data_IF_921093997257
#
_entry.id   IF_921093997257
#
_cell.length_a   1.000
_cell.length_b   1.000
_cell.length_c   1.000
_cell.angle_alpha   90.00
_cell.angle_beta   90.00
_cell.angle_gamma   90.00
#
_symmetry.space_group_name_H-M   'P 1'
#
loop_
_entity.id
_entity.type
_entity.pdbx_description
1 polymer ?
#
# COMPACT_ATOMS: atom_id res chain seq x y z
N UNK A 1 -20.41 8.86 16.26
CA UNK A 1 -21.05 7.39 16.60
C UNK A 1 -22.19 7.69 15.88
N UNK A 2 -22.22 6.19 15.75
CA UNK A 2 -23.85 6.11 14.89
C UNK A 2 -24.74 4.58 15.04
N UNK A 3 -25.69 5.10 15.28
CA UNK A 3 -26.91 4.01 16.06
C UNK A 3 -27.88 3.77 15.07
N UNK A 4 -27.65 2.31 14.68
CA UNK A 4 -28.36 1.21 13.83
C UNK A 4 -28.68 -0.18 14.48
N UNK A 5 -29.66 -0.48 13.49
CA UNK A 5 -30.40 -1.91 14.22
C UNK A 5 -30.28 -2.88 13.32
N UNK A 6 -29.56 -3.91 13.63
CA UNK A 6 -29.51 -5.21 13.15
C UNK A 6 -29.99 -6.36 13.44
N UNK A 7 -31.03 -7.03 12.90
CA UNK A 7 -31.62 -8.15 13.18
C UNK A 7 -32.47 -7.92 14.53
N UNK A 8 -33.16 -6.25 14.60
CA UNK A 8 -33.98 -6.20 15.80
C UNK A 8 -32.92 -5.57 16.89
N UNK A 9 -31.89 -5.25 16.96
CA UNK A 9 -30.89 -5.02 17.94
C UNK A 9 -30.41 -3.73 17.75
N UNK A 10 -30.34 -3.17 18.60
CA UNK A 10 -29.72 -1.56 18.22
C UNK A 10 -27.91 -1.45 18.62
N UNK A 11 -27.50 -1.02 18.51
CA UNK A 11 -25.99 -1.26 17.94
C UNK A 11 -25.33 0.68 17.94
N UNK A 12 -24.17 1.03 19.06
CA UNK A 12 -23.52 1.78 18.36
C UNK A 12 -22.41 1.26 18.54
N UNK A 13 -22.06 2.32 16.91
CA UNK A 13 -20.43 1.75 16.75
C UNK A 13 -19.81 3.00 16.07
N UNK A 14 -18.71 3.02 16.07
CA UNK A 14 -17.59 4.01 15.07
C UNK A 14 -18.09 4.51 14.05
N UNK A 15 -18.16 5.92 13.34
CA UNK A 15 -18.87 6.55 12.15
C UNK A 15 -17.75 5.35 11.35
N UNK A 16 -18.17 5.63 9.70
CA UNK A 16 -17.46 4.23 8.94
C UNK A 16 -16.98 3.26 8.91
N UNK A 17 -17.42 2.72 10.21
CA UNK A 17 -17.09 1.07 10.27
C UNK A 17 -18.13 0.34 9.29
N UNK A 18 -17.32 -0.72 8.73
CA UNK A 18 -18.46 -1.48 7.81
C UNK A 18 -19.11 -1.53 8.46
N UNK A 19 -20.43 -2.60 7.81
CA UNK A 19 -21.39 -3.47 8.16
C UNK A 19 -20.84 -4.94 8.85
N UNK A 20 -20.07 -5.44 7.25
CA UNK A 20 -19.47 -6.98 7.92
C UNK A 20 -18.66 -6.69 9.36
N UNK A 21 -17.84 -5.76 9.14
CA UNK A 21 -17.10 -5.50 10.90
C UNK A 21 -18.13 -5.33 12.25
N UNK A 22 -19.28 -4.45 11.72
CA UNK A 22 -20.15 -4.76 12.88
C UNK A 22 -20.87 -5.93 12.79
N UNK A 23 -21.36 -6.62 12.55
CA UNK A 23 -22.14 -8.41 12.22
C UNK A 23 -21.30 -9.11 12.71
N UNK A 24 -19.49 -8.80 12.34
CA UNK A 24 -18.76 -10.06 13.21
C UNK A 24 -18.58 -9.70 14.36
N UNK A 25 -18.09 -8.53 14.93
CA UNK A 25 -18.22 -7.94 16.49
C UNK A 25 -19.71 -8.64 17.51
N UNK A 26 -20.33 -8.69 16.73
CA UNK A 26 -21.83 -9.04 17.41
C UNK A 26 -22.02 -10.63 16.78
N UNK A 27 -21.19 -11.48 16.14
CA UNK A 27 -20.88 -12.83 16.23
C UNK A 27 -21.90 -13.34 15.18
N UNK A 28 -22.26 -12.20 14.67
CA UNK A 28 -23.25 -12.56 13.03
C UNK A 28 -22.71 -13.03 12.19
N UNK A 29 -22.37 -14.05 11.41
CA UNK A 29 -21.65 -15.05 10.60
C UNK A 29 -22.62 -14.07 9.11
N UNK A 30 -21.58 -13.58 8.20
CA UNK A 30 -22.04 -13.56 7.05
C UNK A 30 -20.84 -14.02 6.07
N UNK A 31 -21.39 -14.92 5.35
CA UNK A 31 -20.43 -15.59 4.63
C UNK A 31 -19.54 -14.38 3.41
N UNK A 32 -18.30 -14.63 3.04
CA UNK A 32 -17.48 -14.05 2.19
C UNK A 32 -16.28 -14.58 1.36
N UNK A 33 -15.95 -14.60 0.67
CA UNK A 33 -15.09 -14.88 -0.37
C UNK A 33 -13.63 -14.40 -0.77
N UNK A 34 -14.22 -12.86 -0.94
CA UNK A 34 -13.49 -12.05 -2.12
C UNK A 34 -12.81 -10.83 -0.68
N UNK A 35 -13.51 -10.80 0.54
CA UNK A 35 -13.30 -10.12 1.64
C UNK A 35 -11.61 -10.53 2.26
N UNK A 36 -10.96 -9.54 2.94
CA UNK A 36 -9.84 -10.16 3.37
C UNK A 36 -9.29 -8.46 4.70
N UNK A 37 -9.03 -8.84 5.69
CA UNK A 37 -8.82 -7.67 7.02
C UNK A 37 -8.32 -6.59 6.53
N UNK A 38 -6.99 -7.79 5.73
CA UNK A 38 -5.91 -6.64 5.62
C UNK A 38 -5.65 -6.03 3.77
N UNK A 39 -7.04 -6.40 3.50
CA UNK A 39 -7.22 -5.87 1.78
C UNK A 39 -8.21 -4.93 1.78
N UNK A 40 -8.39 -3.53 0.84
CA UNK A 40 -8.94 -2.81 0.52
C UNK A 40 -10.51 -3.50 0.87
N UNK A 41 -11.71 -3.01 0.75
CA UNK A 41 -12.65 -4.08 0.81
C UNK A 41 -13.54 -3.95 -0.82
N UNK A 42 -13.45 -4.95 -1.46
CA UNK A 42 -13.53 -4.77 -3.14
C UNK A 42 -15.42 -5.57 -3.21
N UNK A 43 -16.22 -6.37 -3.06
CA UNK A 43 -17.18 -6.77 -2.80
C UNK A 43 -17.84 -7.80 -4.13
N UNK A 44 -16.82 -7.93 -4.73
CA UNK A 44 -16.47 -8.81 -6.12
C UNK A 44 -18.12 -9.76 -5.50
N UNK A 45 -17.13 -11.09 -4.75
CA UNK A 45 -18.67 -11.90 -4.89
C UNK A 45 -19.84 -12.13 -3.96
N UNK A 46 -20.39 -10.75 -3.78
CA UNK A 46 -21.70 -10.15 -3.24
C UNK A 46 -22.21 -11.43 -2.14
N UNK A 47 -21.10 -12.42 -1.47
CA UNK A 47 -22.18 -13.00 -0.58
C UNK A 47 -22.45 -12.45 0.54
N UNK A 48 -22.05 -11.75 0.79
CA UNK A 48 -22.13 -10.90 2.22
C UNK A 48 -23.07 -9.56 1.80
N UNK A 49 -24.12 -9.73 0.39
CA UNK A 49 -25.27 -8.98 0.64
C UNK A 49 -26.00 -9.19 2.10
N UNK A 50 -26.89 -8.27 2.56
CA UNK A 50 -27.82 -7.63 3.29
C UNK A 50 -28.70 -7.05 2.87
N UNK A 51 -29.40 -6.89 3.73
CA UNK A 51 -30.94 -6.14 3.24
C UNK A 51 -30.99 -4.83 4.29
N UNK A 52 -31.07 -3.65 3.67
CA UNK A 52 -31.43 -1.98 4.75
C UNK A 52 -32.65 -1.83 4.44
N UNK A 53 -32.81 -1.21 5.09
CA UNK A 53 -34.28 0.05 5.17
C UNK A 53 -34.24 1.11 6.03
N UNK A 54 -34.40 2.01 5.57
CA UNK A 54 -34.88 3.68 6.08
C UNK A 54 -35.44 4.16 5.74
N UNK A 55 -36.80 5.03 6.14
CA UNK A 55 -37.53 5.44 5.76
C UNK A 55 -38.49 4.61 5.30
N UNK A 56 -38.65 3.41 5.36
CA UNK A 56 -39.70 2.47 4.80
C UNK A 56 -39.00 2.03 3.45
N UNK A 57 -38.24 2.42 2.83
CA UNK A 57 -37.77 1.98 1.35
C UNK A 57 -36.63 0.48 1.93
N UNK A 58 -36.27 0.06 1.45
CA UNK A 58 -35.52 -1.30 1.34
C UNK A 58 -34.92 -1.53 0.06
N UNK A 59 -33.53 -1.83 0.56
CA UNK A 59 -32.46 -2.03 -0.45
C UNK A 59 -31.53 -2.95 -0.44
N UNK A 60 -31.01 -4.03 -1.46
CA UNK A 60 -29.97 -5.21 -0.79
C UNK A 60 -28.37 -4.20 -0.54
N UNK A 61 -27.52 -4.40 -0.29
CA UNK A 61 -26.17 -3.75 -0.30
C UNK A 61 -25.37 -4.92 0.08
N UNK A 62 -23.88 -4.86 -0.23
CA UNK A 62 -22.64 -5.24 -0.12
C UNK A 62 -22.21 -5.27 1.30
N UNK A 63 -22.73 -5.73 2.78
CA UNK A 63 -21.65 -5.61 4.15
C UNK A 63 -20.62 -5.32 3.76
N UNK A 64 -19.05 -5.99 3.40
CA UNK A 64 -18.12 -6.25 3.49
C UNK A 64 -17.68 -4.44 3.06
N UNK A 65 -18.43 -3.17 2.20
CA UNK A 65 -17.87 -2.39 1.88
C UNK A 65 -19.06 -1.28 2.26
N UNK A 66 -20.12 -1.57 2.81
CA UNK A 66 -21.01 -0.53 3.32
C UNK A 66 -20.92 0.25 4.15
N UNK A 67 -20.68 1.65 4.63
CA UNK A 67 -20.50 2.02 6.17
C UNK A 67 -21.30 2.27 7.06
N UNK A 68 -21.67 1.31 8.25
CA UNK A 68 -23.13 2.21 8.84
C UNK A 68 -22.98 3.75 8.70
N UNK A 69 -24.50 3.64 9.24
CA UNK A 69 -25.35 5.08 9.13
C UNK A 69 -25.83 5.05 9.83
N UNK A 70 -26.49 5.95 10.16
CA UNK A 70 -27.44 6.31 11.62
C UNK A 70 -28.93 5.90 10.97
N UNK A 71 -29.72 5.55 12.16
CA UNK A 71 -31.43 5.22 11.63
C UNK A 71 -31.44 3.56 10.45
N UNK A 72 -30.69 3.20 10.08
CA UNK A 72 -30.59 2.15 9.10
C UNK A 72 -31.04 0.78 9.89
N UNK A 73 -32.23 -0.06 9.62
CA UNK A 73 -32.40 -1.48 9.82
C UNK A 73 -31.73 -2.27 8.65
N UNK A 74 -30.73 -3.15 9.53
CA UNK A 74 -30.32 -4.26 8.55
C UNK A 74 -30.82 -5.40 9.20
N UNK A 75 -30.74 -6.00 7.85
CA UNK A 75 -31.38 -7.65 8.04
C UNK A 75 -30.10 -8.96 7.05
N UNK A 76 -29.94 -9.58 8.16
CA UNK A 76 -28.80 -10.06 7.50
C UNK A 76 -29.19 -11.84 7.02
N UNK A 77 -30.12 -12.16 7.32
CA UNK A 77 -30.89 -13.12 6.67
C UNK A 77 -32.40 -13.52 6.49
N UNK A 78 -32.56 -12.17 5.92
CA UNK A 78 -34.10 -12.28 5.26
C UNK A 78 -34.10 -13.01 4.35
N UNK A 79 -35.41 -13.46 3.97
CA UNK A 79 -35.96 -14.35 2.51
C UNK A 79 -35.30 -13.80 1.65
N UNK A 80 -35.12 -12.76 0.95
CA UNK A 80 -34.50 -12.00 0.07
C UNK A 80 -32.76 -11.84 -0.17
N UNK A 81 -32.65 -11.88 1.63
CA UNK A 81 -30.77 -12.24 1.07
C UNK A 81 -30.44 -13.70 1.00
N UNK A 82 -31.23 -14.80 1.93
CA UNK A 82 -31.10 -16.42 1.67
C UNK A 82 -31.12 -16.37 -0.05
N UNK A 83 -32.22 -16.32 -0.37
CA UNK A 83 -32.70 -16.39 -2.11
C UNK A 83 -31.25 -15.96 -2.61
N UNK A 84 -30.95 -14.63 -2.23
CA UNK A 84 -29.71 -14.24 -2.80
C UNK A 84 -28.31 -14.94 -3.16
N UNK A 85 -28.08 -15.37 -1.79
CA UNK A 85 -27.08 -16.05 -1.26
C UNK A 85 -27.02 -17.56 -2.42
N UNK A 86 -28.15 -17.75 -1.96
CA UNK A 86 -28.33 -19.01 -3.39
C UNK A 86 -28.28 -19.00 -4.19
N UNK A 87 -28.84 -18.10 -4.86
CA UNK A 87 -28.30 -18.26 -6.56
C UNK A 87 -27.25 -17.60 -6.63
N UNK A 88 -25.95 -16.89 -6.11
CA UNK A 88 -25.00 -16.14 -5.73
C UNK A 88 -24.19 -17.79 -5.85
N UNK A 89 -24.21 -18.29 -5.01
CA UNK A 89 -23.50 -20.09 -4.75
C UNK A 89 -23.95 -20.64 -6.15
N UNK A 90 -25.06 -21.30 -6.88
CA UNK A 90 -25.57 -21.53 -7.83
C UNK A 90 -24.58 -21.21 -9.34
N UNK A 91 -24.43 -19.71 -9.51
CA UNK A 91 -23.96 -19.51 -10.25
C UNK A 91 -22.42 -19.51 -10.29
N UNK A 92 -22.16 -19.52 -8.63
CA UNK A 92 -20.09 -19.63 -8.71
C UNK A 92 -19.59 -21.39 -9.00
N UNK A 93 -20.68 -22.27 -8.72
CA UNK A 93 -20.87 -23.38 -9.20
C UNK A 93 -20.39 -23.78 -10.36
N UNK A 94 -21.66 -22.95 -11.25
CA UNK A 94 -21.66 -23.30 -12.80
C UNK A 94 -20.29 -22.42 -13.43
N UNK A 95 -19.69 -21.56 -12.79
CA UNK A 95 -18.08 -21.18 -13.20
C UNK A 95 -16.81 -22.65 -12.73
N UNK A 96 -16.94 -22.28 -11.52
CA UNK A 96 -16.08 -23.52 -10.96
C UNK A 96 -16.71 -24.40 -10.16
N UNK A 97 -17.20 -25.93 -10.79
CA UNK A 97 -17.53 -27.06 -10.21
C UNK A 97 -16.77 -27.57 -9.21
N UNK A 98 -15.44 -27.66 -9.65
CA UNK A 98 -14.35 -28.78 -8.65
C UNK A 98 -14.47 -27.87 -7.35
N UNK A 99 -14.08 -26.42 -7.58
CA UNK A 99 -13.59 -26.22 -6.18
C UNK A 99 -14.14 -26.58 -4.86
N UNK A 100 -13.65 -27.15 -3.71
CA UNK A 100 -14.19 -28.06 -2.68
C UNK A 100 -14.65 -27.13 -1.83
N UNK A 101 -14.21 -25.53 -1.38
CA UNK A 101 -14.50 -24.63 -0.73
C UNK A 101 -15.98 -24.12 -1.34
N UNK A 102 -16.44 -23.95 -2.96
CA UNK A 102 -18.20 -23.74 -2.76
C UNK A 102 -18.62 -24.74 -2.77
N UNK A 103 -18.13 -26.39 -2.76
CA UNK A 103 -19.35 -27.20 -2.33
C UNK A 103 -19.14 -27.32 -1.14
N UNK A 104 -18.12 -26.89 -0.27
CA UNK A 104 -18.73 -26.91 1.17
C UNK A 104 -19.66 -25.76 1.27
N UNK A 105 -19.24 -24.76 0.90
CA UNK A 105 -20.44 -23.58 0.68
C UNK A 105 -22.07 -23.72 0.22
N UNK A 106 -22.07 -24.65 -0.67
CA UNK A 106 -23.21 -24.84 -1.42
C UNK A 106 -24.13 -25.59 -0.33
N UNK A 107 -23.49 -26.57 0.41
CA UNK A 107 -23.46 -27.26 1.39
C UNK A 107 -25.02 -26.51 2.47
N UNK A 108 -23.85 -25.80 3.07
CA UNK A 108 -23.99 -24.42 4.27
C UNK A 108 -25.58 -23.54 3.41
N UNK A 109 -25.94 -23.88 2.66
CA UNK A 109 -26.67 -22.66 2.08
C UNK A 109 -27.72 -23.65 1.20
N UNK A 110 -27.72 -24.98 1.39
CA UNK A 110 -28.85 -26.04 0.73
C UNK A 110 -28.68 -25.84 -0.97
N UNK A 111 -27.90 -25.81 -1.26
CA UNK A 111 -27.90 -25.95 -3.10
C UNK A 111 -27.47 -27.68 -3.36
N UNK A 112 -28.17 -28.19 -3.92
CA UNK A 112 -27.31 -29.66 -4.19
C UNK A 112 -27.09 -29.30 -5.54
N UNK A 113 -27.82 -29.06 -6.53
CA UNK A 113 -27.44 -28.83 -8.24
C UNK A 113 -27.98 -26.92 -8.68
N UNK A 114 -27.68 -26.78 -9.71
CA UNK A 114 -28.02 -25.38 -10.06
C UNK A 114 -28.34 -25.42 -11.97
N UNK A 115 -29.18 -24.42 -12.03
CA UNK A 115 -30.13 -24.42 -13.53
C UNK A 115 -28.95 -23.91 -14.56
N UNK A 116 -27.41 -23.51 -14.15
CA UNK A 116 -26.83 -23.03 -14.85
C UNK A 116 -25.84 -23.27 -15.87
N UNK A 117 -25.66 -23.34 -17.21
CA UNK A 117 -25.02 -23.97 -17.86
C UNK A 117 -23.42 -24.20 -17.06
N UNK A 118 -22.76 -25.33 -17.02
CA UNK A 118 -21.51 -25.47 -16.47
C UNK A 118 -20.46 -25.40 -17.23
N UNK A 119 -19.42 -24.23 -17.04
CA UNK A 119 -18.36 -23.85 -17.77
C UNK A 119 -17.42 -24.89 -17.81
N UNK A 120 -16.81 -24.93 -18.79
CA UNK A 120 -16.09 -26.33 -19.35
C UNK A 120 -14.33 -25.82 -18.94
N UNK A 121 -13.97 -25.03 -17.35
CA UNK A 121 -12.96 -24.46 -17.25
C UNK A 121 -12.27 -25.53 -16.30
N UNK A 122 -11.13 -26.10 -17.29
CA UNK A 122 -9.99 -26.75 -16.01
C UNK A 122 -9.54 -25.91 -14.77
N UNK A 123 -9.76 -24.33 -15.03
CA UNK A 123 -9.04 -23.34 -13.30
C UNK A 123 -10.92 -22.81 -12.36
N UNK A 124 -10.35 -23.60 -11.30
CA UNK A 124 -11.54 -22.98 -10.22
C UNK A 124 -11.39 -21.60 -9.85
N UNK A 125 -11.04 -20.72 -11.06
CA UNK A 125 -10.85 -19.54 -10.36
C UNK A 125 -12.30 -18.54 -10.60
N UNK A 126 -12.53 -18.25 -8.92
CA UNK A 126 -14.01 -17.64 -8.79
C UNK A 126 -13.65 -16.04 -9.07
N UNK A 127 -12.74 -15.58 -9.81
CA UNK A 127 -12.74 -14.19 -10.26
C UNK A 127 -12.58 -13.09 -8.73
N UNK A 128 -12.46 -13.91 -7.94
CA UNK A 128 -12.15 -12.96 -5.85
C UNK A 128 -11.74 -11.45 -6.15
N UNK A 129 -10.81 -11.91 -6.86
CA UNK A 129 -9.18 -10.54 -6.97
C UNK A 129 -8.68 -10.29 -5.59
N UNK A 130 -8.31 -11.71 -4.54
CA UNK A 130 -7.72 -11.56 -3.65
C UNK A 130 -6.02 -11.52 -3.48
N UNK A 131 -5.83 -12.29 -4.75
CA UNK A 131 -4.18 -12.52 -5.64
C UNK A 131 -3.83 -11.28 -5.98
N UNK A 132 -4.88 -10.39 -6.52
CA UNK A 132 -4.16 -9.01 -7.50
C UNK A 132 -3.95 -7.98 -6.28
N UNK A 133 -5.03 -8.25 -5.49
CA UNK A 133 -4.78 -7.09 -4.40
C UNK A 133 -4.06 -7.31 -3.64
N UNK A 134 -3.73 -8.40 -2.96
CA UNK A 134 -2.19 -8.82 -2.55
C UNK A 134 -1.25 -8.41 -2.83
N UNK A 135 -0.99 -8.68 -4.22
CA UNK A 135 -0.02 -8.62 -5.24
C UNK A 135 0.26 -6.55 -5.05
N UNK A 136 -0.81 -5.93 -5.64
CA UNK A 136 -0.51 -4.46 -5.49
C UNK A 136 -0.67 -3.67 -3.92
N UNK A 137 -1.27 -4.09 -3.05
CA UNK A 137 -1.80 -3.11 -1.72
C UNK A 137 -0.51 -4.34 -0.54
N UNK A 138 -0.50 -5.05 -0.63
CA UNK A 138 0.31 -5.49 0.72
C UNK A 138 1.56 -5.58 -0.15
N UNK A 139 1.85 -6.63 -1.48
CA UNK A 139 3.32 -7.16 -1.97
C UNK A 139 3.79 -5.47 -2.76
N UNK A 140 2.89 -4.66 -3.57
CA UNK A 140 3.25 -3.71 -3.98
C UNK A 140 4.28 -3.93 -5.41
N UNK A 141 4.07 -4.92 -5.83
CA UNK A 141 4.58 -5.66 -7.11
C UNK A 141 3.61 -5.74 -8.66
N UNK A 142 1.91 -5.25 -7.75
CA UNK A 142 1.46 -5.08 -9.23
C UNK A 142 1.42 -5.95 -10.26
N UNK A 143 2.03 -7.44 -9.96
CA UNK A 143 2.54 -7.82 -11.56
C UNK A 143 1.36 -8.65 -12.10
N UNK A 144 0.18 -8.93 -11.63
CA UNK A 144 -0.94 -9.66 -11.66
C UNK A 144 -1.98 -8.53 -11.73
N UNK A 145 -2.85 -8.83 -12.98
CA UNK A 145 -4.48 -7.60 -13.01
C UNK A 145 -5.51 -8.70 -13.40
N UNK A 146 -6.96 -8.20 -13.61
CA UNK A 146 -7.54 -8.84 -14.32
C UNK A 146 -7.31 -8.03 -16.17
N UNK A 147 -7.63 -9.51 -16.93
CA UNK A 147 -7.93 -9.23 -18.54
C UNK A 147 -9.01 -9.89 -19.02
N UNK A 148 -9.80 -9.59 -20.02
CA UNK A 148 -10.99 -9.36 -20.59
C UNK A 148 -12.03 -8.74 -19.97
N UNK A 149 -13.05 -9.64 -20.68
CA UNK A 149 -14.46 -9.09 -20.11
C UNK A 149 -15.86 -10.17 -19.96
N UNK A 150 -16.55 -10.05 -18.61
CA UNK A 150 -17.68 -10.95 -19.07
C UNK A 150 -17.41 -11.99 -18.47
N UNK A 151 -17.94 -13.43 -19.19
CA UNK A 151 -17.54 -14.46 -18.76
C UNK A 151 -16.06 -15.03 -19.37
N UNK A 152 -15.34 -14.21 -20.25
CA UNK A 152 -13.74 -14.71 -20.47
C UNK A 152 -13.04 -13.97 -19.44
N UNK A 153 -13.64 -12.88 -18.06
CA UNK A 153 -12.69 -12.56 -17.89
C UNK A 153 -11.76 -13.24 -17.27
N UNK A 154 -10.57 -12.87 -16.82
CA UNK A 154 -9.29 -14.29 -16.48
C UNK A 154 -8.30 -13.36 -15.56
N UNK A 155 -7.42 -14.24 -14.00
CA UNK A 155 -6.41 -12.83 -13.93
C UNK A 155 -5.16 -13.45 -14.59
N UNK A 156 -4.47 -12.70 -14.69
CA UNK A 156 -3.26 -12.99 -15.54
C UNK A 156 -2.56 -11.99 -15.86
N UNK A 157 -1.15 -12.22 -16.35
CA UNK A 157 -0.56 -10.92 -16.09
C UNK A 157 -0.63 -10.09 -17.07
N UNK A 158 -0.22 -8.77 -17.51
CA UNK A 158 -0.50 -7.85 -18.84
C UNK A 158 0.06 -8.59 -19.55
N UNK A 159 -0.84 -8.49 -21.09
CA UNK A 159 -0.67 -9.17 -22.32
C UNK A 159 -0.38 -11.08 -22.23
N UNK A 160 -0.71 -11.52 -21.20
CA UNK A 160 -0.06 -12.75 -20.70
C UNK A 160 1.23 -13.12 -20.93
N UNK A 161 2.08 -12.00 -20.37
CA UNK A 161 3.72 -11.69 -20.83
C UNK A 161 4.08 -12.06 -19.15
N UNK A 162 5.42 -12.62 -19.03
CA UNK A 162 5.82 -12.84 -17.83
C UNK A 162 5.56 -11.58 -17.19
N UNK A 163 5.89 -10.69 -16.36
CA UNK A 163 5.80 -9.66 -16.05
C UNK A 163 7.24 -9.57 -14.86
N UNK A 164 8.18 -8.54 -15.24
CA UNK A 164 9.50 -8.75 -14.49
C UNK A 164 9.12 -8.23 -13.00
N UNK A 165 8.12 -7.04 -13.10
CA UNK A 165 7.61 -6.64 -11.64
C UNK A 165 7.41 -7.78 -10.32
N UNK A 166 7.16 -9.07 -10.85
CA UNK A 166 7.04 -10.09 -9.74
C UNK A 166 8.23 -10.17 -9.02
N UNK A 167 8.36 -10.57 -7.93
CA UNK A 167 9.15 -11.07 -6.93
C UNK A 167 9.10 -12.60 -6.33
N UNK A 168 7.89 -13.02 -7.22
CA UNK A 168 7.88 -14.28 -7.12
C UNK A 168 7.49 -14.82 -5.46
N UNK A 169 6.36 -13.99 -4.82
CA UNK A 169 6.75 -14.46 -3.18
C UNK A 169 5.91 -15.10 -2.97
N UNK A 170 4.96 -15.69 -3.85
CA UNK A 170 3.94 -16.81 -3.10
C UNK A 170 2.18 -15.92 -2.62
N UNK A 171 2.80 -14.86 -2.54
CA UNK A 171 1.55 -14.60 -1.95
C UNK A 171 0.14 -14.72 -2.39
N UNK A 172 0.34 -14.71 -3.49
CA UNK A 172 -1.07 -14.60 -4.73
C UNK A 172 -1.70 -15.73 -4.09
N UNK A 173 -0.63 -17.16 -4.19
CA UNK A 173 -1.44 -18.92 -4.29
C UNK A 173 -1.84 -18.92 -3.07
N UNK A 174 -1.07 -18.12 -2.04
CA UNK A 174 -1.40 -18.49 -0.12
C UNK A 174 -2.69 -17.60 -0.02
N UNK A 175 -3.09 -16.72 -0.68
CA UNK A 175 -4.63 -16.38 -0.71
C UNK A 175 -5.43 -16.51 -1.00
N UNK A 176 -5.41 -17.56 -2.19
CA UNK A 176 -6.30 -18.06 -3.15
C UNK A 176 -7.10 -19.32 -2.11
N UNK A 177 -8.85 -18.56 -2.40
CA UNK A 177 -9.68 -19.44 -1.82
C UNK A 177 -9.77 -21.17 -2.08
N UNK A 178 -9.34 -21.04 -3.92
CA UNK A 178 -9.85 -22.27 -4.78
C UNK A 178 -8.36 -22.87 -4.79
N UNK A 179 -7.29 -22.37 -4.76
CA UNK A 179 -6.02 -22.92 -5.17
C UNK A 179 -6.14 -22.79 -6.70
N UNK A 180 -6.82 -21.65 -7.46
CA UNK A 180 -6.95 -21.87 -8.53
C UNK A 180 -5.50 -21.15 -9.65
N UNK A 181 -5.03 -20.16 -8.43
CA UNK A 181 -3.16 -20.06 -9.00
C UNK A 181 -2.32 -20.28 -7.86
N UNK A 182 -0.97 -21.43 -8.58
CA UNK A 182 -0.02 -21.50 -8.67
C UNK A 182 0.76 -21.41 -8.68
N UNK A 183 2.16 -21.33 -8.52
CA UNK A 183 3.59 -20.69 -8.79
C UNK A 183 4.14 -21.93 -9.10
N UNK A 184 4.62 -21.68 -10.29
CA UNK A 184 5.54 -22.08 -11.40
C UNK A 184 6.60 -22.33 -11.31
N UNK A 185 7.60 -23.28 -11.32
CA UNK A 185 8.50 -23.69 -11.13
C UNK A 185 9.45 -22.92 -12.16
N UNK A 186 9.32 -22.75 -13.72
CA UNK A 186 9.41 -21.84 -14.51
C UNK A 186 9.50 -20.52 -14.43
N UNK A 187 8.37 -19.82 -14.30
CA UNK A 187 8.24 -18.69 -13.87
C UNK A 187 8.84 -17.95 -12.67
N UNK A 188 8.88 -18.87 -11.65
CA UNK A 188 10.02 -18.75 -10.31
C UNK A 188 11.39 -18.54 -11.04
N UNK A 189 12.12 -19.02 -11.77
CA UNK A 189 13.23 -19.30 -12.57
C UNK A 189 13.72 -18.07 -13.22
N UNK A 190 12.48 -17.80 -14.44
CA UNK A 190 12.52 -16.45 -14.82
C UNK A 190 12.71 -15.17 -14.24
N UNK A 191 11.94 -14.94 -13.15
CA UNK A 191 11.45 -13.82 -12.59
C UNK A 191 13.35 -13.70 -11.67
N UNK A 192 14.39 -15.01 -11.46
CA UNK A 192 15.16 -15.31 -10.15
C UNK A 192 16.49 -15.11 -11.00
N UNK A 193 16.72 -15.21 -12.00
CA UNK A 193 18.17 -15.51 -12.96
C UNK A 193 18.92 -14.50 -12.28
N UNK A 194 19.94 -15.56 -12.23
CA UNK A 194 21.20 -14.90 -12.13
C UNK A 194 22.50 -15.99 -12.70
N UNK A 195 23.20 -15.29 -13.20
CA UNK A 195 24.46 -16.28 -14.06
C UNK A 195 25.73 -16.27 -12.74
N UNK A 196 25.44 -15.66 -11.79
CA UNK A 196 26.60 -15.66 -10.80
C UNK A 196 26.31 -16.38 -9.60
N UNK A 197 25.03 -15.70 -9.02
CA UNK A 197 24.24 -16.29 -8.06
C UNK A 197 24.54 -15.28 -7.19
N UNK A 198 24.78 -13.77 -7.19
CA UNK A 198 24.96 -13.19 -6.09
C UNK A 198 23.24 -12.18 -6.75
N UNK A 199 22.35 -12.31 -7.86
CA UNK A 199 21.11 -11.92 -7.85
C UNK A 199 20.58 -12.66 -7.70
N UNK A 200 20.58 -14.21 -7.06
CA UNK A 200 19.55 -15.12 -6.35
C UNK A 200 18.99 -14.92 -5.12
N UNK A 201 18.09 -13.50 -4.70
CA UNK A 201 17.89 -12.72 -4.07
C UNK A 201 16.72 -13.05 -3.45
N UNK A 202 16.91 -13.76 -2.01
CA UNK A 202 15.58 -15.15 -0.87
C UNK A 202 14.43 -13.93 -1.00
N UNK A 203 13.34 -15.02 -1.68
CA UNK A 203 11.83 -13.90 -1.69
C UNK A 203 11.60 -12.97 -0.59
N UNK A 204 12.11 -13.19 0.96
CA UNK A 204 11.69 -12.64 2.13
C UNK A 204 12.78 -11.24 1.74
N UNK A 205 14.11 -10.76 1.39
CA UNK A 205 14.64 -10.45 1.08
C UNK A 205 14.26 -9.52 -0.20
N UNK A 206 13.50 -9.67 -0.80
CA UNK A 206 12.91 -9.31 -2.39
C UNK A 206 11.43 -8.76 -1.55
N UNK A 207 10.95 -9.00 -0.74
CA UNK A 207 9.95 -8.43 0.06
C UNK A 207 10.12 -7.76 0.84
N UNK A 208 11.17 -7.45 1.30
CA UNK A 208 11.99 -6.23 2.32
C UNK A 208 11.79 -6.62 3.58
N UNK A 209 11.68 -7.99 4.12
CA UNK A 209 11.51 -8.71 5.67
C UNK A 209 12.97 -8.99 5.89
N UNK A 210 13.61 -9.37 5.01
CA UNK A 210 15.28 -9.65 5.72
C UNK A 210 16.26 -8.60 4.73
N UNK A 211 17.80 -8.04 5.22
CA UNK A 211 18.55 -7.49 5.08
C UNK A 211 19.31 -7.46 3.56
N UNK A 212 20.14 -9.06 3.36
CA UNK A 212 20.63 -9.39 2.53
C UNK A 212 20.62 -11.23 2.71
N UNK A 213 20.16 -11.98 1.82
CA UNK A 213 20.13 -13.55 1.55
C UNK A 213 19.87 -13.78 0.21
N UNK A 214 21.08 -14.63 -0.10
CA UNK A 214 21.03 -15.27 -1.48
C UNK A 214 20.66 -16.87 -1.41
N UNK A 215 19.79 -16.98 -2.02
CA UNK A 215 18.69 -18.35 -1.94
C UNK A 215 19.89 -19.26 -2.14
N UNK A 216 20.00 -20.46 -1.60
CA UNK A 216 20.74 -21.93 -1.91
C UNK A 216 20.18 -23.09 -2.08
N UNK A 217 18.46 -23.08 -2.08
CA UNK A 217 17.70 -24.04 -2.16
C UNK A 217 17.40 -23.48 -3.58
N UNK A 218 17.27 -22.65 -4.59
CA UNK A 218 16.93 -22.98 -5.86
C UNK A 218 15.53 -22.32 -6.17
N UNK A 219 15.23 -21.59 -5.48
CA UNK A 219 14.11 -21.24 -5.21
C UNK A 219 12.98 -22.17 -4.70
N UNK A 220 13.02 -23.14 -4.39
CA UNK A 220 12.83 -24.23 -3.88
C UNK A 220 11.84 -24.08 -2.63
N UNK A 221 11.53 -23.25 -1.99
CA UNK A 221 11.02 -22.31 -0.94
C UNK A 221 10.07 -23.29 -0.07
N UNK A 222 9.13 -24.43 -0.85
CA UNK A 222 8.87 -25.33 0.09
C UNK A 222 9.46 -26.27 0.72
N UNK A 223 10.80 -26.32 0.28
CA UNK A 223 12.11 -26.70 1.13
C UNK A 223 12.70 -26.27 1.88
N UNK A 224 12.47 -25.21 1.66
CA UNK A 224 13.77 -24.19 2.77
C UNK A 224 13.30 -24.08 4.33
N UNK A 225 14.46 -24.50 5.20
CA UNK A 225 14.11 -23.99 6.40
C UNK A 225 14.18 -22.66 6.76
N UNK A 226 14.48 -21.63 5.95
CA UNK A 226 14.17 -20.35 6.22
C UNK A 226 12.69 -20.09 6.11
N UNK A 227 12.11 -20.67 5.10
CA UNK A 227 11.14 -20.36 4.33
C UNK A 227 9.97 -20.99 5.81
N UNK A 228 10.40 -22.27 6.43
CA UNK A 228 9.48 -23.09 7.56
C UNK A 228 9.58 -22.07 8.73
N UNK A 229 11.19 -21.71 9.09
CA UNK A 229 10.91 -20.79 9.92
C UNK A 229 9.79 -19.73 10.13
N UNK A 230 10.12 -19.29 8.88
CA UNK A 230 9.35 -18.04 8.56
C UNK A 230 7.54 -18.25 8.98
N UNK A 231 7.10 -19.07 8.23
CA UNK A 231 6.05 -19.74 8.66
C UNK A 231 4.97 -20.07 9.91
N UNK A 232 6.32 -21.34 10.28
CA UNK A 232 6.38 -21.51 11.80
C UNK A 232 6.62 -19.96 12.50
N UNK A 233 6.87 -19.21 12.79
CA UNK A 233 6.95 -17.68 13.01
C UNK A 233 5.51 -16.83 13.56
N UNK A 234 4.88 -16.84 12.02
CA UNK A 234 3.80 -15.85 11.41
C UNK A 234 2.47 -16.94 11.69
N UNK A 235 2.65 -17.96 11.87
CA UNK A 235 1.10 -18.59 11.27
C UNK A 235 0.71 -18.52 10.09
N UNK A 236 0.80 -17.72 9.44
CA UNK A 236 0.80 -17.14 7.79
C UNK A 236 1.86 -17.02 7.19
N UNK A 237 1.13 -16.94 5.74
CA UNK A 237 2.72 -16.23 4.86
C UNK A 237 3.04 -14.57 5.15
N UNK A 238 4.26 -14.38 5.45
CA UNK A 238 4.86 -13.56 6.31
C UNK A 238 3.93 -12.07 5.88
N UNK A 239 3.86 -11.65 4.71
CA UNK A 239 3.55 -10.34 3.97
C UNK A 239 2.41 -10.14 5.30
N UNK A 240 1.39 -11.06 5.37
CA UNK A 240 0.44 -11.18 5.86
C UNK A 240 0.32 -10.68 7.37
N UNK A 241 1.18 -11.36 8.34
CA UNK A 241 1.80 -11.35 9.70
C UNK A 241 2.54 -9.52 9.58
N UNK A 242 3.62 -9.28 8.61
CA UNK A 242 4.34 -8.19 9.19
C UNK A 242 3.61 -6.88 8.41
N UNK A 243 2.45 -6.95 7.85
CA UNK A 243 1.69 -6.03 7.75
C UNK A 243 2.34 -4.50 7.35
N UNK A 244 2.73 -4.37 6.27
CA UNK A 244 3.36 -2.81 5.54
C UNK A 244 1.94 -2.23 5.99
N UNK A 245 2.13 -1.55 7.40
CA UNK A 245 1.44 -0.52 7.94
C UNK A 245 0.69 0.50 6.83
N UNK A 246 -0.63 -0.21 6.95
CA UNK A 246 -1.51 0.41 6.28
C UNK A 246 -0.85 1.66 5.00
N UNK A 247 -0.02 1.24 3.76
CA UNK A 247 0.21 2.80 3.67
C UNK A 247 -1.05 3.33 3.00
N UNK A 248 -1.17 4.64 3.73
CA UNK A 248 -1.89 5.96 3.30
C UNK A 248 -1.82 5.59 2.33
N UNK A 249 -2.95 6.01 1.34
CA UNK A 249 -2.38 6.34 -0.30
C UNK A 249 -1.81 7.96 -0.36
N UNK A 250 -0.76 8.37 -0.85
CA UNK A 250 -0.70 9.74 -0.37
C UNK A 250 -1.75 10.70 -0.94
N UNK A 251 -1.64 11.90 0.41
CA UNK A 251 -2.91 12.90 -0.20
C UNK A 251 -1.77 13.82 -1.35
N UNK A 252 -2.53 14.49 -2.25
CA UNK A 252 -2.16 15.63 -3.02
C UNK A 252 -2.61 16.68 -2.25
N UNK A 253 -1.50 17.56 -1.86
CA UNK A 253 -1.46 19.24 -1.25
C UNK A 253 -1.21 19.87 -2.11
N UNK A 254 -2.11 20.90 -2.52
CA UNK A 254 -2.08 22.30 -3.37
C UNK A 254 -0.84 21.40 -4.94
N UNK A 255 -0.74 20.20 -5.27
CA UNK A 255 -0.20 19.95 -6.29
C UNK A 255 1.27 18.79 -6.02
N UNK A 256 1.73 18.84 -4.74
CA UNK A 256 2.87 18.30 -3.71
C UNK A 256 1.70 17.20 -3.58
N UNK A 257 2.60 16.04 -3.52
CA UNK A 257 2.91 14.81 -2.66
C UNK A 257 2.77 15.11 -0.87
N UNK A 258 1.86 14.58 -0.36
CA UNK A 258 1.63 14.30 1.49
C UNK A 258 1.68 12.48 1.84
N UNK A 259 2.59 11.88 2.54
CA UNK A 259 2.12 10.86 3.25
C UNK A 259 1.98 11.40 4.75
N UNK A 260 0.13 10.78 4.82
CA UNK A 260 0.09 11.17 6.55
C UNK A 260 1.05 10.24 7.50
N UNK A 261 1.34 9.66 7.73
CA UNK A 261 1.32 8.44 8.40
C UNK A 261 3.20 8.98 8.54
N UNK A 262 3.92 9.74 7.93
CA UNK A 262 5.13 10.03 8.29
C UNK A 262 5.22 11.32 9.46
N UNK A 263 6.20 11.15 9.94
CA UNK A 263 6.61 12.57 10.64
C UNK A 263 7.29 13.60 10.06
N UNK A 264 7.40 14.92 9.93
CA UNK A 264 7.14 15.88 9.19
C UNK A 264 8.07 17.16 9.97
N UNK A 265 9.18 17.83 10.00
CA UNK A 265 10.03 18.65 10.63
C UNK A 265 9.53 20.12 10.01
N UNK A 266 9.76 21.01 10.52
CA UNK A 266 9.52 22.40 10.14
C UNK A 266 10.73 22.79 8.88
N UNK A 267 11.88 21.88 9.08
CA UNK A 267 12.92 22.05 7.93
C UNK A 267 12.69 20.85 6.94
N UNK A 268 11.80 20.39 6.59
CA UNK A 268 11.39 19.79 5.31
C UNK A 268 12.01 18.66 5.09
N UNK A 269 12.17 18.11 6.40
CA UNK A 269 12.54 16.43 6.24
C UNK A 269 11.24 15.41 7.24
N UNK A 270 11.33 14.14 6.18
CA UNK A 270 10.51 13.54 6.43
C UNK A 270 11.03 12.32 7.50
N UNK A 271 10.72 11.65 8.26
CA UNK A 271 10.71 10.37 9.14
C UNK A 271 9.78 9.13 9.13
N UNK A 272 10.31 8.15 9.04
CA UNK A 272 10.06 6.87 8.92
C UNK A 272 10.30 6.25 10.41
N UNK A 273 9.54 6.25 11.07
CA UNK A 273 9.87 5.43 12.32
C UNK A 273 9.92 3.78 12.69
N UNK A 274 10.74 3.36 12.86
CA UNK A 274 11.07 1.67 13.54
C UNK A 274 10.79 1.29 14.46
N UNK A 275 11.13 0.51 14.77
CA UNK A 275 11.91 0.20 16.70
C UNK A 275 13.18 0.33 17.01
N UNK A 276 13.91 0.90 15.87
CA UNK A 276 15.52 0.93 16.32
C UNK A 276 16.51 2.31 15.59
N UNK A 277 15.60 2.42 14.30
CA UNK A 277 16.07 3.56 13.58
C UNK A 277 14.78 4.15 13.19
N UNK A 278 15.55 5.61 12.45
CA UNK A 278 14.09 6.14 11.80
C UNK A 278 14.87 6.77 10.44
N UNK A 279 14.17 6.49 9.88
CA UNK A 279 14.39 6.82 8.09
C UNK A 279 14.50 7.69 7.82
N UNK A 280 15.08 9.09 7.86
CA UNK A 280 15.30 10.47 7.81
C UNK A 280 15.29 10.51 5.77
N UNK A 281 14.28 11.50 5.30
CA UNK A 281 14.64 11.76 3.89
C UNK A 281 13.89 13.56 3.52
N UNK A 282 14.08 14.22 2.53
CA UNK A 282 13.51 15.28 1.99
C UNK A 282 11.84 15.22 1.82
N UNK A 283 11.17 15.93 2.06
CA UNK A 283 9.81 16.35 1.74
C UNK A 283 10.27 16.41 0.13
N UNK A 284 8.76 16.52 -0.29
CA UNK A 284 8.70 16.83 -2.12
C UNK A 284 9.12 18.55 -2.51
N UNK A 285 8.71 19.00 -1.76
CA UNK A 285 9.09 20.50 -1.25
C UNK A 285 10.83 20.73 -1.14
N UNK A 286 11.63 20.35 -0.78
CA UNK A 286 13.07 20.32 0.02
C UNK A 286 13.79 19.23 -1.45
N UNK A 287 13.29 18.41 -1.71
CA UNK A 287 13.23 17.70 -3.17
C UNK A 287 14.08 18.25 -3.74
N UNK A 288 13.08 19.25 -4.10
CA UNK A 288 13.38 20.29 -5.60
C UNK A 288 14.79 21.35 -5.73
N UNK A 289 15.50 20.89 -4.24
CA UNK A 289 16.59 21.56 -3.65
C UNK A 289 17.70 20.35 -4.81
N UNK A 290 17.28 19.42 -5.05
CA UNK A 290 18.18 18.46 -5.95
C UNK A 290 17.89 18.71 -7.43
N UNK A 291 17.27 19.41 -7.48
CA UNK A 291 17.09 19.63 -9.29
C UNK A 291 18.28 20.29 -9.90
N UNK A 292 19.14 20.61 -9.17
CA UNK A 292 20.38 21.04 -10.29
C UNK A 292 21.33 20.43 -9.19
N UNK A 293 21.18 19.44 -8.48
CA UNK A 293 22.38 19.43 -7.28
C UNK A 293 23.50 18.68 -8.45
N UNK A 294 24.56 18.87 -8.18
CA UNK A 294 25.93 18.58 -8.58
C UNK A 294 26.34 17.49 -7.44
N UNK A 295 25.97 17.97 -6.44
CA UNK A 295 26.22 16.87 -5.41
C UNK A 295 25.29 16.94 -4.09
N UNK A 296 25.52 15.84 -3.35
CA UNK A 296 24.72 15.39 -2.27
C UNK A 296 25.40 15.32 -0.83
N UNK A 297 26.13 15.52 -0.14
CA UNK A 297 27.02 15.36 1.17
C UNK A 297 26.01 15.07 2.26
N UNK A 298 26.36 13.95 2.52
CA UNK A 298 25.76 13.03 4.11
C UNK A 298 27.08 12.69 5.10
N UNK A 299 26.56 12.59 6.34
CA UNK A 299 27.55 11.92 7.16
C UNK A 299 27.71 10.62 7.04
N UNK A 300 29.13 10.66 7.53
CA UNK A 300 29.57 9.08 7.60
C UNK A 300 28.65 7.99 8.17
N UNK A 301 28.95 7.02 8.33
CA UNK A 301 28.21 5.81 9.36
C UNK A 301 28.90 6.22 10.52
N UNK A 302 27.93 5.80 11.80
CA UNK A 302 28.93 5.89 13.21
C UNK A 302 28.96 7.70 14.07
N UNK A 303 28.80 8.26 12.70
CA UNK A 303 28.72 9.66 13.01
C UNK A 303 27.40 10.42 13.65
N UNK A 304 27.72 10.77 15.16
CA UNK A 304 26.92 11.52 16.38
C UNK A 304 26.70 12.35 15.60
N UNK A 305 25.13 12.92 15.24
CA UNK A 305 24.27 14.29 15.21
C UNK A 305 23.36 14.83 16.29
N UNK A 306 23.78 16.08 16.21
CA UNK A 306 22.93 16.61 16.97
C UNK A 306 21.33 16.99 16.69
N UNK A 307 20.10 17.31 17.34
CA UNK A 307 19.45 18.12 16.76
C UNK A 307 19.60 19.79 16.15
N UNK A 308 19.24 20.40 14.93
CA UNK A 308 19.37 21.03 14.08
C UNK A 308 21.12 20.98 13.98
N UNK A 309 21.69 19.99 14.16
CA UNK A 309 23.29 20.19 13.31
C UNK A 309 22.68 19.45 11.57
N UNK A 310 24.12 19.81 11.11
CA UNK A 310 23.59 19.59 9.32
C UNK A 310 23.97 17.77 8.83
N UNK A 311 22.67 17.41 8.25
CA UNK A 311 22.25 16.30 8.10
C UNK A 311 22.25 16.07 6.59
N UNK A 312 22.20 16.99 5.77
CA UNK A 312 22.83 17.06 4.47
C UNK A 312 23.75 18.08 3.79
N UNK A 313 24.17 18.66 3.21
CA UNK A 313 24.56 19.80 2.61
C UNK A 313 24.50 19.51 0.91
N UNK A 314 23.47 19.70 0.41
CA UNK A 314 23.18 20.13 -1.19
C UNK A 314 24.01 21.26 -2.23
N UNK A 315 24.55 20.46 -3.07
CA UNK A 315 25.46 21.79 -3.64
C UNK A 315 25.15 21.68 -5.14
N UNK A 316 24.53 22.96 -5.77
CA UNK A 316 24.35 22.81 -6.76
C UNK A 316 24.89 24.61 -7.64
N UNK A 317 25.86 24.47 -8.87
CA UNK A 317 26.15 25.46 -9.60
C UNK A 317 27.41 26.88 -8.48
N UNK A 318 27.64 25.91 -7.81
CA UNK A 318 28.59 26.25 -6.49
C UNK A 318 28.24 26.83 -5.40
N UNK A 319 27.05 26.98 -4.98
CA UNK A 319 26.06 27.16 -4.07
C UNK A 319 25.85 26.03 -2.96
N UNK A 320 25.19 26.30 -1.92
CA UNK A 320 25.44 25.45 -0.67
C UNK A 320 24.34 25.58 -0.40
N UNK A 321 23.49 24.77 0.45
CA UNK A 321 22.26 24.35 1.01
C UNK A 321 22.14 23.22 2.13
N UNK A 322 21.68 23.98 3.39
CA UNK A 322 22.62 22.72 4.17
C UNK A 322 21.06 22.44 5.15
N UNK A 323 20.80 21.31 4.90
CA UNK A 323 19.26 21.06 5.60
C UNK A 323 19.91 19.79 7.09
N UNK A 324 19.09 20.58 7.67
CA UNK A 324 19.63 20.25 9.40
C UNK A 324 18.67 19.31 9.97
N UNK A 325 19.34 18.75 11.08
CA UNK A 325 19.05 16.89 11.47
C UNK A 325 17.55 17.94 12.43
N UNK A 326 16.44 16.68 12.33
CA UNK A 326 15.28 17.37 13.17
C UNK A 326 15.36 16.51 14.72
N UNK A 327 16.70 15.49 14.88
CA UNK A 327 16.66 14.56 16.08
C UNK A 327 18.28 14.50 16.24
N UNK A 328 18.41 14.51 17.66
CA UNK A 328 19.98 14.11 18.00
C UNK A 328 19.90 11.82 17.70
N UNK A 329 20.94 11.81 17.22
CA UNK A 329 20.87 10.11 17.19
C UNK A 329 22.54 9.89 16.47
N UNK A 330 22.79 8.78 16.32
CA UNK A 330 23.86 8.11 15.33
C UNK A 330 23.34 7.92 14.21
N UNK A 331 24.38 7.93 12.78
CA UNK A 331 24.01 7.52 11.92
C UNK A 331 24.17 6.18 11.46
N UNK A 332 23.24 5.05 11.37
CA UNK A 332 23.30 4.06 11.27
C UNK A 332 23.65 3.32 9.83
N UNK A 333 23.04 4.01 8.90
CA UNK A 333 22.78 3.90 7.49
C UNK A 333 23.31 4.85 6.81
N UNK A 334 23.94 5.06 5.48
CA UNK A 334 22.87 6.18 4.33
C UNK A 334 22.96 5.25 3.31
N UNK A 335 21.99 6.09 2.54
CA UNK A 335 21.47 5.69 0.81
C UNK A 335 22.82 6.76 -0.19
N UNK A 336 24.02 5.47 -0.55
CA UNK A 336 24.50 5.82 -1.47
C UNK A 336 24.30 5.99 -2.66
N UNK A 337 22.99 5.38 -3.08
CA UNK A 337 22.29 5.90 -4.19
C UNK A 337 22.39 7.30 -4.84
N UNK A 338 21.88 7.99 -3.06
CA UNK A 338 21.30 9.69 -3.54
C UNK A 338 22.89 10.31 -3.30
N UNK A 339 23.75 9.60 -2.82
CA UNK A 339 25.23 10.31 -3.10
C UNK A 339 26.07 10.37 -4.31
N UNK A 340 25.62 9.25 -5.20
CA UNK A 340 25.72 9.32 -6.64
C UNK A 340 25.20 9.51 -7.76
N UNK A 341 23.69 10.08 -7.16
CA UNK A 341 22.73 10.37 -8.16
C UNK A 341 21.62 11.27 -7.32
N UNK A 342 22.08 12.22 -6.75
CA UNK A 342 21.54 13.42 -6.51
C UNK A 342 19.75 13.84 -6.86
N UNK A 343 19.78 13.11 -8.29
CA UNK A 343 18.23 13.64 -8.25
C UNK A 343 17.65 12.48 -8.16
N UNK A 344 17.71 11.82 -8.00
CA UNK A 344 16.99 10.54 -7.10
C UNK A 344 16.26 11.32 -5.68
N UNK A 345 16.46 12.09 -5.29
CA UNK A 345 16.01 12.94 -4.11
C UNK A 345 14.61 13.25 -4.68
N UNK A 346 14.83 13.95 -6.06
CA UNK A 346 13.21 14.49 -6.40
C UNK A 346 12.50 13.54 -7.21
N UNK A 347 12.92 12.75 -7.98
CA UNK A 347 12.88 11.34 -8.61
C UNK A 347 11.33 10.93 -7.51
N UNK A 348 11.94 10.39 -6.93
CA UNK A 348 11.52 9.29 -5.62
C UNK A 348 11.43 9.59 -4.08
N UNK A 349 11.55 10.80 -4.00
CA UNK A 349 11.74 11.66 -2.69
C UNK A 349 11.21 10.05 -1.06
N UNK A 350 10.03 10.03 -1.20
CA UNK A 350 9.57 8.98 -0.19
C UNK A 350 9.71 7.28 -0.05
N UNK A 351 10.19 6.96 -1.22
CA UNK A 351 11.02 6.10 -0.98
C UNK A 351 12.62 5.59 -1.48
N UNK A 352 12.70 5.52 -2.38
CA UNK A 352 14.25 5.49 -3.12
C UNK A 352 15.15 6.68 -2.54
N UNK A 353 14.59 7.46 -2.94
CA UNK A 353 15.40 9.14 -2.34
C UNK A 353 15.78 9.39 -0.97
N UNK A 354 15.56 8.28 0.01
CA UNK A 354 15.55 8.23 1.36
C UNK A 354 17.32 8.92 1.80
N UNK A 355 17.04 9.41 2.55
CA UNK A 355 19.11 10.13 2.69
C UNK A 355 20.13 9.24 4.00
N UNK A 356 19.26 8.75 4.82
CA UNK A 356 19.96 8.33 6.04
C UNK A 356 19.29 7.29 7.22
N UNK A 357 19.86 6.47 7.69
CA UNK A 357 19.32 5.97 8.79
C UNK A 357 19.76 6.52 10.06
N UNK A 358 19.05 7.08 11.07
CA UNK A 358 19.62 7.23 12.51
C UNK A 358 18.97 6.62 13.72
N UNK A 359 19.69 6.15 14.58
CA UNK A 359 19.32 5.53 15.47
C UNK A 359 19.43 6.37 16.60
N UNK A 360 18.32 7.35 16.96
CA UNK A 360 17.73 8.34 17.79
C UNK A 360 18.13 7.66 19.40
N UNK A 361 19.02 9.41 20.05
CA UNK A 361 19.20 8.87 21.26
C UNK A 361 17.88 9.04 22.28
N UNK A 362 16.82 10.03 21.95
CA UNK A 362 15.55 9.87 22.59
C UNK A 362 14.39 9.45 21.63
N UNK A 363 14.12 8.27 21.62
CA UNK A 363 12.71 7.65 20.18
C UNK A 363 11.97 8.54 20.55
N UNK A 364 11.34 9.28 21.79
CA UNK A 364 10.12 9.80 22.50
C UNK A 364 10.39 11.05 21.62
N UNK A 365 11.12 11.71 21.37
CA UNK A 365 11.46 12.81 20.65
C UNK A 365 10.76 13.05 18.42
N UNK A 366 10.62 11.60 18.49
CA UNK A 366 10.15 11.83 16.96
C UNK A 366 8.64 11.65 17.41
N UNK A 367 7.97 11.73 18.63
CA UNK A 367 6.78 11.95 18.91
C UNK A 367 6.59 13.57 18.86
N UNK A 368 7.29 14.74 19.37
CA UNK A 368 7.58 15.60 18.62
C UNK A 368 7.23 16.38 17.65
N UNK A 369 7.55 15.77 17.02
CA UNK A 369 7.64 16.39 15.09
C UNK A 369 6.03 16.36 14.84
N UNK A 370 5.95 17.19 13.90
CA UNK A 370 4.69 17.25 13.12
C UNK A 370 4.45 15.66 12.64
N UNK A 371 2.68 15.51 12.79
CA UNK A 371 2.09 14.30 12.23
C UNK A 371 0.57 14.49 12.03
N UNK A 372 0.15 13.85 11.34
CA UNK A 372 -1.51 13.93 11.11
C UNK A 372 -1.78 14.80 10.47
N UNK A 373 -2.98 15.36 11.22
CA UNK A 373 -3.80 16.69 11.06
C UNK A 373 -2.74 18.34 11.05
N UNK A 374 -2.13 18.06 12.63
CA UNK A 374 -0.76 19.12 12.01
C UNK A 374 0.22 19.39 10.96
N UNK A 375 0.68 18.17 10.78
CA UNK A 375 1.82 17.80 9.65
C UNK A 375 0.94 18.51 8.20
N UNK A 376 -0.22 17.70 7.99
CA UNK A 376 -1.38 18.40 7.00
C UNK A 376 -1.61 19.82 6.88
N UNK A 377 -2.00 20.34 7.70
CA UNK A 377 -1.88 21.94 8.03
C UNK A 377 -0.59 23.04 7.77
N UNK A 378 0.49 22.71 8.18
CA UNK A 378 1.59 23.17 8.35
C UNK A 378 1.82 22.63 6.85
N UNK A 379 2.13 21.74 6.26
CA UNK A 379 1.95 20.99 4.68
C UNK A 379 1.98 22.33 3.68
N UNK A 380 0.37 22.03 3.50
CA UNK A 380 -0.33 23.34 3.50
C UNK A 380 -0.12 24.46 3.20
N UNK A 381 0.18 25.34 4.07
CA UNK A 381 0.73 26.43 4.52
C UNK A 381 2.01 26.72 3.39
N UNK A 382 3.34 25.64 3.38
CA UNK A 382 4.09 26.18 3.18
C UNK A 382 4.23 25.90 1.87
N UNK A 383 3.40 25.08 0.66
CA UNK A 383 2.95 24.54 -0.35
C UNK A 383 2.24 25.74 -0.70
N UNK A 384 1.43 26.08 -0.12
CA UNK A 384 0.31 27.45 -0.45
C UNK A 384 1.44 29.09 -0.94
N UNK A 385 2.24 29.29 0.14
CA UNK A 385 3.23 30.19 0.21
C UNK A 385 3.99 29.84 -0.98
N UNK A 386 4.71 29.06 -1.00
CA UNK A 386 5.75 28.24 -2.61
C UNK A 386 5.07 28.97 -3.66
N UNK A 387 3.53 28.59 -4.13
CA UNK A 387 2.86 28.54 -5.03
C UNK A 387 2.51 30.25 -5.16
N UNK A 388 2.59 30.45 -4.30
CA UNK A 388 2.08 32.46 -4.26
C UNK A 388 3.36 32.82 -4.13
N UNK A 389 4.61 32.36 -3.77
CA UNK A 389 5.94 33.45 -4.24
C UNK A 389 6.61 33.00 -5.29
N UNK A 390 6.69 31.69 -5.78
CA UNK A 390 7.36 31.28 -6.84
C UNK A 390 6.76 31.28 -7.94
N UNK A 391 5.83 31.09 -8.06
CA UNK A 391 4.90 30.34 -9.04
C UNK A 391 3.77 31.64 -9.39
N UNK A 392 3.15 32.60 -8.75
CA UNK A 392 2.18 33.39 -9.54
C UNK A 392 2.74 34.62 -11.02
N UNK A 393 4.24 34.15 -11.14
CA UNK A 393 4.53 34.95 -12.43
C UNK A 393 4.40 34.16 -13.28
N UNK A 394 3.89 32.39 -13.21
CA UNK A 394 4.23 31.33 -14.15
C UNK A 394 2.82 31.23 -14.44
N UNK A 395 1.51 32.45 -14.81
CA UNK A 395 0.21 32.29 -15.02
C UNK A 395 0.09 31.59 -16.36
N UNK A 396 -1.53 30.91 -15.58
CA UNK A 396 -2.76 30.62 -17.00
C UNK A 396 -2.50 29.00 -17.16
N UNK A 397 -1.81 27.90 -16.64
CA UNK A 397 -1.64 26.32 -16.88
C UNK A 397 -2.55 26.13 -15.50
N UNK A 398 -3.87 25.29 -15.67
CA UNK A 398 -4.18 24.79 -14.40
C UNK A 398 -3.22 24.02 -14.20
N UNK A 399 -3.04 24.34 -12.50
CA UNK A 399 -2.13 23.23 -11.74
C UNK A 399 -3.01 21.81 -11.68
N UNK A 400 -3.63 21.31 -12.78
CA UNK A 400 -3.89 19.39 -12.44
C UNK A 400 -2.90 18.94 -12.69
N UNK A 401 -2.36 18.71 -11.81
CA UNK A 401 -1.28 17.47 -11.91
C UNK A 401 -0.32 17.76 -10.83
N UNK A 402 0.85 16.74 -10.70
CA UNK A 402 2.23 16.89 -9.63
C UNK A 402 3.01 17.58 -10.35
N UNK A 403 3.31 18.68 -9.69
CA UNK A 403 4.60 19.70 -9.97
C UNK A 403 5.54 18.75 -10.82
N UNK A 404 6.21 17.98 -9.92
CA UNK A 404 7.34 17.05 -10.57
C UNK A 404 7.14 16.74 -11.94
N UNK A 405 5.82 16.65 -12.27
CA UNK A 405 5.69 16.52 -13.97
C UNK A 405 6.25 17.32 -14.86
N UNK A 406 5.37 18.64 -14.62
CA UNK A 406 5.36 19.52 -15.07
C UNK A 406 7.05 20.27 -15.54
N UNK A 407 7.17 20.11 -16.77
CA UNK A 407 9.01 20.23 -17.72
C UNK A 407 8.87 21.64 -17.03
N UNK A 408 8.01 22.91 -17.46
CA UNK A 408 8.69 23.79 -17.87
C UNK A 408 8.37 24.28 -16.28
N UNK A 409 7.89 24.30 -15.30
CA UNK A 409 7.78 24.33 -13.92
C UNK A 409 9.49 23.75 -12.70
N UNK A 410 9.66 22.74 -13.63
CA UNK A 410 11.16 22.52 -13.13
C UNK A 410 11.78 23.03 -13.89
N UNK A 411 12.18 23.91 -15.01
CA UNK A 411 12.84 24.98 -15.69
C UNK A 411 12.85 26.06 -15.11
N UNK A 412 11.41 26.35 -14.50
CA UNK A 412 11.49 28.00 -13.67
C UNK A 412 12.25 27.99 -12.15
N UNK A 413 12.04 26.72 -11.84
CA UNK A 413 12.19 26.11 -10.58
C UNK A 413 14.11 25.97 -10.07
N UNK A 414 14.37 25.51 -11.37
CA UNK A 414 16.32 24.88 -11.41
C UNK A 414 16.57 26.81 -11.91
N UNK A 415 16.38 27.42 -12.24
CA UNK A 415 16.10 29.19 -12.48
C UNK A 415 16.51 29.85 -11.28
N UNK A 416 15.61 29.59 -10.65
CA UNK A 416 15.74 29.91 -9.27
C UNK A 416 15.94 29.53 -7.83
N UNK A 417 17.14 28.59 -7.58
CA UNK A 417 17.97 27.95 -6.98
C UNK A 417 17.73 28.02 -5.60
N UNK A 418 18.33 30.05 -5.20
CA UNK A 418 18.72 30.20 -4.38
C UNK A 418 17.51 30.48 -3.33
N UNK A 419 16.45 31.45 -4.55
CA UNK A 419 15.31 31.77 -3.67
C UNK A 419 14.14 30.57 -3.20
N UNK A 420 14.27 29.27 -3.97
CA UNK A 420 13.69 27.89 -3.44
C UNK A 420 14.76 27.56 -2.22
N UNK A 421 15.75 27.76 -2.08
CA UNK A 421 16.45 27.60 -0.94
C UNK A 421 16.13 28.66 0.22
N UNK A 422 16.43 29.89 -0.11
CA UNK A 422 15.90 30.87 1.44
C UNK A 422 14.13 30.55 1.63
N UNK A 423 13.19 30.08 0.36
CA UNK A 423 12.13 30.19 0.92
C UNK A 423 11.68 28.68 1.76
N UNK A 424 12.18 27.56 1.37
CA UNK A 424 12.27 26.30 1.91
C UNK A 424 12.64 26.45 3.37
N UNK A 425 13.94 26.56 3.33
CA UNK A 425 14.97 26.97 4.64
C UNK A 425 14.78 27.76 5.53
N UNK A 426 14.09 28.83 5.15
CA UNK A 426 14.19 29.99 6.20
C UNK A 426 14.99 31.26 6.12
N UNK A 427 16.61 30.58 5.26
CA UNK A 427 17.20 31.03 5.50
C UNK A 427 17.32 33.01 4.59
#
# INVERSE_FOLDING_TARGET
MVTLTINGKKVKVKENATLLEVCRKMSISIPTLCYHPDLSPHGSCRLCSVEISKEGRSRMVTACNYPAQDGIKVETHSKRVLQTRRVLVELLLARCPNAPLLQKLAEEVGVKSHPFSTMASDNDCILCGLCIRTCRELVGANAIGFSMRGTQRKVGTPFEVASERCVACGACEYICPTGAIKMEMDRIRKVRNSDTGTLRCCRYMRMGLINFMVCSNGFECWRCEIDQMMEDRFGTHPIFALKPAKEKEPLSVNGFTFYPELFYSEGHVWGKASDQWVRLGLDEMASLLTLKADGLHLPAVGTGLKKKEVLAEISASGKKAKILSPLSGVVSAVNREVVENPSLVWRDPYRRGWLILLTPDHPEEISKLLSGFKAKDWYSKQTSNLLDHILKRASNSSLNGDILENANLREILRGKWEKLVKFVLGE
#
